data_IF_291628166024
#
_entry.id   IF_291628166024
#
_cell.length_a   1.000
_cell.length_b   1.000
_cell.length_c   1.000
_cell.angle_alpha   90.00
_cell.angle_beta   90.00
_cell.angle_gamma   90.00
#
_symmetry.space_group_name_H-M   'P 1'
#
loop_
_entity.id
_entity.type
_entity.pdbx_description
1 polymer ?
#
# COMPACT_ATOMS: atom_id res chain seq x y z
N UNK A 1 0.39 -17.26 16.92
CA UNK A 1 -0.29 -16.49 17.61
C UNK A 1 -1.80 -16.85 16.34
N UNK A 2 -2.57 -18.10 17.16
CA UNK A 2 -3.92 -18.41 16.49
C UNK A 2 -4.34 -19.83 16.31
N UNK A 3 -3.27 -20.46 16.95
CA UNK A 3 -3.31 -22.51 16.72
C UNK A 3 -4.54 -22.62 18.13
N UNK A 4 -5.08 -22.29 18.59
CA UNK A 4 -6.29 -22.19 19.58
C UNK A 4 -7.60 -22.18 19.57
N UNK A 5 -8.01 -21.37 18.53
CA UNK A 5 -9.20 -20.44 18.79
C UNK A 5 -10.28 -21.14 17.44
N UNK A 6 -9.81 -22.33 16.27
CA UNK A 6 -10.57 -22.63 15.23
C UNK A 6 -10.91 -21.35 14.54
N UNK A 7 -10.27 -19.88 14.54
CA UNK A 7 -10.51 -19.14 14.13
C UNK A 7 -9.14 -18.43 13.14
N UNK A 8 -9.90 -18.42 11.34
CA UNK A 8 -8.69 -17.98 10.33
C UNK A 8 -7.44 -16.86 11.53
N UNK A 9 -6.40 -17.38 10.94
CA UNK A 9 -5.09 -16.44 11.80
C UNK A 9 -5.40 -14.80 11.11
N UNK A 10 -5.22 -14.01 12.21
CA UNK A 10 -4.62 -12.47 11.72
C UNK A 10 -3.58 -12.36 10.50
N UNK A 11 -3.73 -11.97 9.73
CA UNK A 11 -2.86 -11.12 8.69
C UNK A 11 -1.81 -10.03 9.42
N UNK A 12 -0.55 -10.91 9.87
CA UNK A 12 0.36 -9.75 10.19
C UNK A 12 0.89 -9.11 8.91
N UNK A 13 1.16 -7.89 9.08
CA UNK A 13 1.87 -7.09 7.76
C UNK A 13 2.94 -6.33 7.93
N UNK A 14 3.70 -5.94 7.65
CA UNK A 14 4.89 -4.99 7.51
C UNK A 14 4.56 -3.49 6.57
N UNK A 15 5.14 -2.22 7.10
CA UNK A 15 5.55 -1.21 6.72
C UNK A 15 6.53 -1.38 5.67
N UNK A 16 6.81 -0.84 4.72
CA UNK A 16 8.00 -0.54 3.76
C UNK A 16 8.49 0.70 4.32
N UNK A 17 8.34 1.35 3.34
CA UNK A 17 8.75 3.01 3.71
C UNK A 17 7.40 3.67 4.05
N UNK A 18 7.66 4.55 4.41
CA UNK A 18 6.04 5.87 4.46
C UNK A 18 5.85 6.75 3.53
N UNK A 19 4.63 6.68 3.08
CA UNK A 19 4.75 7.43 1.77
C UNK A 19 4.90 9.06 1.91
N UNK A 20 5.18 9.97 3.29
CA UNK A 20 5.39 10.90 3.04
C UNK A 20 7.45 10.94 3.18
N UNK A 21 7.90 9.75 3.04
CA UNK A 21 9.15 9.91 2.85
C UNK A 21 10.08 9.96 1.27
N UNK A 22 10.45 10.54 0.94
CA UNK A 22 11.33 10.64 -0.69
C UNK A 22 12.74 10.12 0.04
N UNK A 23 13.69 9.73 -1.51
CA UNK A 23 14.95 9.22 -1.51
C UNK A 23 15.76 9.64 -0.57
N UNK A 24 15.51 11.57 -1.51
CA UNK A 24 16.38 12.06 0.02
C UNK A 24 16.64 12.38 1.15
N UNK A 25 15.02 12.32 1.63
CA UNK A 25 14.86 12.24 3.21
C UNK A 25 15.56 10.77 3.83
N UNK A 26 15.26 9.42 3.27
CA UNK A 26 15.79 8.58 3.52
C UNK A 26 17.13 8.49 3.31
N UNK A 27 18.05 8.99 2.28
CA UNK A 27 19.47 8.93 2.60
C UNK A 27 20.19 9.86 3.47
N UNK A 28 19.65 11.43 3.30
CA UNK A 28 20.16 12.45 4.52
C UNK A 28 19.73 12.39 5.90
N UNK A 29 18.74 11.69 6.15
CA UNK A 29 18.04 11.90 7.79
C UNK A 29 18.60 10.23 8.18
N UNK A 30 18.20 8.98 7.45
CA UNK A 30 18.15 7.65 7.91
C UNK A 30 19.40 7.01 7.59
N UNK A 31 20.63 7.53 6.85
CA UNK A 31 21.84 7.05 5.94
C UNK A 31 20.93 5.62 5.28
N UNK A 32 20.06 5.96 4.69
CA UNK A 32 19.76 4.53 3.84
C UNK A 32 20.78 4.83 2.60
N UNK A 33 21.55 4.16 1.84
CA UNK A 33 22.30 4.06 0.53
C UNK A 33 20.92 3.31 -0.58
N UNK A 34 20.37 2.78 -0.32
CA UNK A 34 19.68 2.22 -1.44
C UNK A 34 18.65 3.22 -2.23
N UNK A 35 18.68 2.90 -3.20
CA UNK A 35 17.47 3.98 -3.70
C UNK A 35 16.00 3.71 -3.38
N UNK A 36 15.15 4.52 -3.32
CA UNK A 36 13.88 4.16 -2.79
C UNK A 36 12.96 3.21 -3.10
N UNK A 37 12.94 2.52 -4.51
CA UNK A 37 12.38 1.21 -4.60
C UNK A 37 13.47 -0.02 -4.59
N UNK A 38 14.55 0.21 -4.20
CA UNK A 38 15.22 -0.76 -4.04
C UNK A 38 14.97 -0.70 -2.51
N UNK A 39 15.17 -0.37 -1.79
CA UNK A 39 14.67 -0.08 -0.41
C UNK A 39 13.22 -0.85 0.21
N UNK A 40 12.31 -0.10 -0.69
CA UNK A 40 10.95 -0.83 -0.61
C UNK A 40 10.91 -2.17 -1.13
N UNK A 41 11.48 -3.28 -2.06
CA UNK A 41 11.58 -4.34 -2.51
C UNK A 41 12.51 -4.57 -0.84
N UNK A 42 13.65 -4.62 -0.37
CA UNK A 42 14.63 -5.10 0.18
C UNK A 42 14.10 -5.43 1.95
N UNK A 43 12.89 -4.47 2.02
CA UNK A 43 11.89 -4.32 3.48
C UNK A 43 10.82 -5.45 2.90
N UNK A 44 10.38 -5.35 1.71
CA UNK A 44 9.16 -6.47 1.36
C UNK A 44 9.63 -7.93 1.31
N UNK A 45 10.55 -7.78 0.85
CA UNK A 45 11.85 -9.24 0.80
C UNK A 45 11.91 -10.08 2.21
N UNK A 46 12.50 -9.06 2.92
CA UNK A 46 12.73 -9.70 4.41
C UNK A 46 10.98 -9.87 5.40
N UNK A 47 10.52 -8.71 5.08
CA UNK A 47 8.80 -9.29 5.40
C UNK A 47 8.31 -10.76 4.99
N UNK A 48 8.45 -10.91 3.65
CA UNK A 48 8.06 -12.27 3.08
C UNK A 48 9.24 -13.15 4.27
N UNK A 49 10.28 -13.03 4.09
CA UNK A 49 11.46 -13.88 4.85
C UNK A 49 10.85 -14.21 6.49
N UNK A 50 10.43 -13.25 7.01
CA UNK A 50 9.81 -13.38 8.52
C UNK A 50 8.40 -13.69 8.33
N UNK A 51 8.34 -14.27 6.95
CA UNK A 51 6.65 -15.28 7.61
C UNK A 51 5.11 -14.06 7.73
N UNK A 52 5.72 -12.83 7.45
CA UNK A 52 4.29 -11.84 6.88
C UNK A 52 3.60 -12.72 6.32
N UNK A 53 2.34 -12.19 6.14
CA UNK A 53 0.90 -12.14 5.17
C UNK A 53 1.44 -11.07 3.95
N UNK A 54 2.17 -10.31 3.99
CA UNK A 54 2.08 -9.27 3.46
C UNK A 54 2.30 -7.81 3.60
N UNK A 55 2.79 -6.91 2.57
CA UNK A 55 3.18 -5.31 3.27
C UNK A 55 2.41 -4.35 2.42
N UNK A 56 2.60 -3.09 3.62
CA UNK A 56 1.93 -2.23 3.04
C UNK A 56 2.89 -1.28 2.38
N UNK A 57 2.50 -0.49 1.07
CA UNK A 57 3.34 0.14 0.38
C UNK A 57 2.84 1.14 -0.47
N UNK A 58 3.61 2.27 -0.50
CA UNK A 58 2.72 3.40 -1.78
C UNK A 58 2.28 2.66 -3.43
N UNK A 59 1.08 3.77 -3.86
CA UNK A 59 0.45 3.15 -5.05
C UNK A 59 1.77 2.74 -6.14
N UNK A 60 2.33 3.82 -6.40
CA UNK A 60 4.02 3.56 -7.20
C UNK A 60 4.73 2.49 -7.20
N UNK A 61 4.99 1.46 -6.12
CA UNK A 61 5.54 0.92 -5.85
C UNK A 61 5.10 -0.62 -6.14
N UNK A 62 3.40 -0.71 -5.81
CA UNK A 62 2.75 -1.64 -6.29
C UNK A 62 3.31 -2.82 -7.24
N UNK A 63 3.59 -2.23 -8.50
CA UNK A 63 3.86 -3.08 -9.78
C UNK A 63 4.98 -3.72 -9.44
N UNK A 64 6.49 -2.93 -8.80
CA UNK A 64 7.48 -3.81 -9.02
C UNK A 64 7.44 -4.19 -7.66
N UNK A 65 6.96 -4.24 -6.66
CA UNK A 65 6.57 -5.46 -5.37
C UNK A 65 6.16 -6.73 -6.12
N UNK A 66 5.45 -6.30 -7.14
CA UNK A 66 4.25 -7.65 -7.28
C UNK A 66 5.06 -8.40 -8.20
N UNK A 67 5.88 -7.64 -9.46
CA UNK A 67 7.68 -8.50 -9.80
C UNK A 67 8.15 -9.75 -8.74
N UNK A 68 8.09 -8.49 -7.80
CA UNK A 68 9.35 -9.56 -6.55
C UNK A 68 8.88 -10.06 -5.73
N UNK A 69 7.26 -10.41 -5.46
CA UNK A 69 7.06 -11.32 -4.39
C UNK A 69 6.27 -12.31 -4.56
N UNK A 70 6.11 -12.44 -6.33
CA UNK A 70 4.85 -13.13 -6.38
C UNK A 70 3.52 -12.74 -6.15
N UNK A 71 2.42 -13.52 -6.77
CA UNK A 71 0.74 -13.11 -6.59
C UNK A 71 0.37 -13.49 -5.19
N UNK A 72 0.30 -14.35 -4.23
CA UNK A 72 0.36 -14.68 -2.70
C UNK A 72 0.38 -13.56 -2.22
N UNK A 73 1.68 -13.16 -2.06
CA UNK A 73 2.10 -11.99 -1.08
C UNK A 73 0.82 -10.53 -0.90
N UNK A 74 0.69 -10.23 0.38
CA UNK A 74 0.16 -9.59 0.24
C UNK A 74 0.59 -7.61 0.00
N UNK A 75 0.00 -7.17 -1.08
CA UNK A 75 0.48 -5.53 -1.42
C UNK A 75 -1.01 -4.83 -0.63
N UNK A 76 -1.26 -4.22 0.46
CA UNK A 76 -2.05 -2.79 1.33
C UNK A 76 -1.48 -1.87 0.81
N UNK A 77 -2.15 -1.21 -0.34
CA UNK A 77 -1.80 0.41 -0.68
C UNK A 77 -2.94 1.58 -0.53
N UNK A 78 -2.46 2.30 0.49
CA UNK A 78 -2.64 3.80 1.04
C UNK A 78 -3.10 4.50 -0.05
N UNK A 79 -3.68 5.79 0.20
CA UNK A 79 -3.53 7.00 -1.07
C UNK A 79 -4.33 6.14 -1.97
N UNK A 80 -5.53 5.43 -1.84
CA UNK A 80 -6.05 5.45 -3.36
C UNK A 80 -7.15 6.92 -3.69
N UNK A 81 -7.65 7.56 -5.01
CA UNK A 81 -8.90 8.69 -4.77
C UNK A 81 -9.31 8.33 -6.43
N UNK A 82 -10.45 7.71 -6.49
CA UNK A 82 -11.41 8.09 -7.06
C UNK A 82 -10.92 9.29 -8.17
N UNK A 83 -11.39 8.99 -9.82
CA UNK A 83 -11.88 10.29 -10.24
C UNK A 83 -12.55 11.53 -9.53
N UNK A 84 -12.23 12.81 -9.76
CA UNK A 84 -12.93 13.54 -9.60
C UNK A 84 -12.75 14.20 -8.08
N UNK A 85 -12.20 13.46 -7.40
CA UNK A 85 -11.21 14.06 -6.18
C UNK A 85 -10.83 15.12 -5.73
N UNK A 86 -10.79 15.75 -4.82
CA UNK A 86 -9.94 17.37 -4.91
C UNK A 86 -8.32 16.56 -3.89
N UNK A 87 -7.43 17.22 -4.95
CA UNK A 87 -5.98 16.72 -5.08
C UNK A 87 -4.97 17.35 -3.26
N UNK A 88 -5.87 17.67 -2.44
CA UNK A 88 -5.16 18.72 -1.47
C UNK A 88 -3.98 18.28 -0.74
N UNK A 89 -3.95 16.73 -0.59
CA UNK A 89 -2.24 16.85 0.33
C UNK A 89 -1.44 15.70 -0.19
N UNK A 90 -1.58 14.77 -1.47
CA UNK A 90 -0.82 13.52 -1.73
C UNK A 90 -0.59 13.88 -3.03
N UNK A 91 0.90 13.91 -3.53
CA UNK A 91 1.65 13.93 -4.27
C UNK A 91 1.72 12.86 -5.15
N UNK A 92 1.12 11.37 -4.66
CA UNK A 92 1.68 9.89 -5.39
C UNK A 92 0.43 9.24 -5.62
N UNK A 93 -0.81 9.43 -5.90
CA UNK A 93 -2.48 8.99 -6.08
C UNK A 93 -2.34 8.08 -7.30
N UNK A 94 -2.96 6.91 -7.46
CA UNK A 94 -3.78 5.92 -8.27
C UNK A 94 -5.48 5.75 -7.89
N UNK A 95 -5.67 5.77 -9.32
CA UNK A 95 -7.22 5.22 -9.71
C UNK A 95 -7.16 3.90 -8.70
N UNK A 96 -8.38 3.44 -8.34
CA UNK A 96 -8.99 2.01 -7.53
C UNK A 96 -8.65 0.95 -8.64
N UNK A 97 -8.61 1.42 -9.99
CA UNK A 97 -8.63 0.16 -10.78
C UNK A 97 -7.31 0.60 -11.48
N UNK A 98 -6.47 1.40 -11.71
CA UNK A 98 -5.08 1.57 -11.83
C UNK A 98 -4.33 0.61 -10.62
N UNK A 99 -4.24 0.89 -9.44
CA UNK A 99 -3.91 0.20 -8.18
C UNK A 99 -3.94 -0.72 -7.94
N UNK A 100 -5.22 -1.74 -8.68
CA UNK A 100 -4.96 -2.96 -9.03
C UNK A 100 -4.30 -3.80 -10.43
N UNK A 101 -4.51 -2.95 -10.80
CA UNK A 101 -3.93 -3.14 -12.07
C UNK A 101 -2.30 -3.27 -11.86
N UNK A 102 -1.60 -2.28 -11.15
CA UNK A 102 -0.52 -2.45 -10.61
C UNK A 102 0.02 -3.25 -10.01
N UNK A 103 -0.71 -4.55 -9.25
CA UNK A 103 -0.55 -5.23 -8.26
C UNK A 103 -1.41 -5.47 -7.01
N UNK A 104 -2.24 -4.06 -6.56
CA UNK A 104 -3.12 -4.16 -4.88
C UNK A 104 -3.42 -5.34 -4.91
N UNK A 105 -3.23 -5.94 -3.63
CA UNK A 105 -3.93 -6.91 -3.14
C UNK A 105 -5.11 -6.06 -2.10
N UNK A 106 -4.96 -5.02 -1.59
CA UNK A 106 -6.22 -3.97 -0.63
C UNK A 106 -5.91 -2.74 -0.82
N UNK A 107 -6.88 -1.90 -1.15
CA UNK A 107 -7.00 -0.65 -0.97
C UNK A 107 -7.48 -0.15 0.26
N UNK A 108 -6.34 1.16 0.64
CA UNK A 108 -6.97 1.77 1.59
C UNK A 108 -7.63 3.17 1.34
N UNK A 109 -8.31 3.35 1.42
CA UNK A 109 -9.34 4.30 0.85
C UNK A 109 -10.32 5.44 2.50
N UNK A 110 -9.77 6.59 2.41
CA UNK A 110 -9.93 6.90 3.78
C UNK A 110 -11.12 8.28 3.63
N UNK A 111 -10.65 9.62 3.34
CA UNK A 111 -11.67 10.85 3.04
C UNK A 111 -12.31 11.05 1.94
N UNK A 112 -12.10 10.11 0.25
CA UNK A 112 -13.19 10.32 -0.15
C UNK A 112 -14.19 9.84 0.11
N UNK A 113 -14.47 9.09 0.73
CA UNK A 113 -15.34 8.14 1.51
C UNK A 113 -15.67 8.46 3.00
N UNK A 114 -14.95 8.70 3.80
CA UNK A 114 -15.72 9.28 5.26
C UNK A 114 -16.13 10.37 5.05
N UNK A 115 -15.45 11.20 4.86
CA UNK A 115 -15.91 12.70 4.04
C UNK A 115 -16.97 13.09 3.20
N UNK A 116 -17.73 12.24 2.54
CA UNK A 116 -18.29 12.51 1.58
C UNK A 116 -19.92 12.63 2.26
N UNK A 117 -20.38 13.41 1.28
CA UNK A 117 -21.99 13.97 1.83
C UNK A 117 -22.86 12.67 1.82
N UNK A 118 -22.39 11.50 1.41
CA UNK A 118 -23.12 10.03 1.08
C UNK A 118 -21.51 9.45 1.10
N UNK A 119 -21.18 8.16 2.27
CA UNK A 119 -20.56 7.44 1.87
C UNK A 119 -20.72 6.02 1.49
N UNK A 120 -22.02 6.13 1.09
CA UNK A 120 -22.51 4.36 0.78
C UNK A 120 -22.27 5.00 -1.14
N UNK A 121 -22.32 6.30 -1.54
CA UNK A 121 -22.73 6.45 -3.20
C UNK A 121 -21.00 6.60 -3.42
N UNK A 122 -20.34 7.50 -2.26
CA UNK A 122 -19.10 7.67 -2.67
C UNK A 122 -18.16 6.22 -2.84
N UNK A 123 -18.44 5.19 -2.22
CA UNK A 123 -17.97 3.72 -1.94
C UNK A 123 -18.39 2.85 -3.28
N UNK A 124 -19.89 3.14 -3.89
CA UNK A 124 -20.14 2.79 -4.94
C UNK A 124 -19.40 3.32 -6.19
N UNK A 125 -19.23 4.43 -6.15
CA UNK A 125 -18.94 5.14 -7.23
C UNK A 125 -17.21 5.14 -7.13
N UNK A 126 -16.64 4.60 -6.13
CA UNK A 126 -15.06 4.21 -5.91
C UNK A 126 -14.86 3.67 -7.71
N UNK A 127 -15.58 3.08 -8.23
CA UNK A 127 -15.23 2.07 -9.60
C UNK A 127 -15.10 2.74 -10.55
N UNK A 128 -16.14 3.99 -11.03
CA UNK A 128 -16.28 4.87 -12.19
C UNK A 128 -15.17 5.41 -12.64
#
# INVERSE_FOLDING_TARGET
VSRETGQEPMKLVGITVLTSLDEEKLQENLGVSRSLPEQVVALAKLAQTAGLAGVVSSPQESKILRENLGQEFLIITPGIRPQGSQTQDQLRVLTPREAIQAGSSYLVVGRPITQAPSPREALEGLWG
#
